data_IF_279459160699
#
_entry.id   IF_279459160699
#
_cell.length_a   1.000
_cell.length_b   1.000
_cell.length_c   1.000
_cell.angle_alpha   90.00
_cell.angle_beta   90.00
_cell.angle_gamma   90.00
#
_symmetry.space_group_name_H-M   'P 1'
#
loop_
_entity.id
_entity.type
_entity.pdbx_description
1 polymer ?
#
# COMPACT_ATOMS: atom_id res chain seq x y z
N UNK A 1 4.38 -3.79 4.61
CA UNK A 1 3.30 -3.23 4.17
C UNK A 1 2.57 -2.67 5.67
N UNK A 2 1.76 -2.15 5.69
CA UNK A 2 1.38 -2.00 7.47
C UNK A 2 -0.64 -2.69 7.30
N UNK A 3 -0.86 -2.94 8.68
CA UNK A 3 -2.05 -3.69 8.67
C UNK A 3 -2.85 -2.54 9.14
N UNK A 4 -4.06 -2.26 8.18
CA UNK A 4 -4.85 -0.85 9.31
C UNK A 4 -6.20 -1.67 9.44
N UNK A 5 -7.63 -0.51 10.06
CA UNK A 5 -8.58 -0.95 9.93
C UNK A 5 -9.24 -0.53 9.43
N UNK A 6 -10.52 -1.12 8.84
CA UNK A 6 -11.84 -0.34 7.91
C UNK A 6 -12.73 0.21 8.48
N UNK A 7 -13.62 0.79 8.10
CA UNK A 7 -14.63 1.15 8.68
C UNK A 7 -15.89 -0.11 9.05
N UNK A 8 -16.35 0.36 10.07
CA UNK A 8 -17.58 -0.89 10.39
C UNK A 8 -19.09 -0.53 9.96
N UNK A 9 -18.84 0.42 9.21
CA UNK A 9 -20.35 0.56 8.48
C UNK A 9 -21.06 -0.19 7.75
N UNK A 10 -22.09 -0.36 8.22
CA UNK A 10 -22.88 -2.18 7.78
C UNK A 10 -23.22 -1.23 5.83
N UNK A 11 -22.95 -2.24 5.12
CA UNK A 11 -22.76 -1.84 3.69
C UNK A 11 -24.14 -1.96 3.30
N UNK A 12 -25.03 -2.71 3.64
CA UNK A 12 -26.32 -2.72 3.13
C UNK A 12 -27.01 -1.31 3.81
N UNK A 13 -26.86 -0.83 5.17
CA UNK A 13 -27.12 0.53 5.13
C UNK A 13 -26.70 1.83 4.73
N UNK A 14 -24.90 1.78 4.25
CA UNK A 14 -24.81 2.60 3.23
C UNK A 14 -25.34 2.45 1.79
N UNK A 15 -25.91 1.20 1.01
CA UNK A 15 -26.09 1.82 -0.41
C UNK A 15 -27.62 1.86 -0.08
N UNK A 16 -28.20 1.43 0.74
CA UNK A 16 -29.99 1.95 1.30
C UNK A 16 -29.84 3.48 1.45
N UNK A 17 -28.90 4.11 1.87
CA UNK A 17 -28.85 5.83 2.57
C UNK A 17 -28.68 6.32 1.14
N UNK A 18 -27.84 5.48 0.78
CA UNK A 18 -27.52 6.73 -1.24
C UNK A 18 -28.54 6.64 -2.16
N UNK A 19 -28.72 4.76 -2.46
CA UNK A 19 -30.31 5.01 -3.02
C UNK A 19 -31.37 5.43 -2.96
N UNK A 20 -32.22 6.03 -1.62
CA UNK A 20 -33.03 6.95 -1.32
C UNK A 20 -32.72 7.82 -1.25
N UNK A 21 -30.94 8.78 -1.30
CA UNK A 21 -30.98 10.39 -1.76
C UNK A 21 -31.42 10.35 -3.06
N UNK A 22 -30.85 8.79 -3.90
CA UNK A 22 -31.30 9.05 -5.56
C UNK A 22 -32.49 9.23 -5.53
N UNK A 23 -33.67 8.42 -4.73
CA UNK A 23 -35.18 8.53 -4.93
C UNK A 23 -35.66 10.00 -4.76
N UNK A 24 -34.61 10.52 -4.25
CA UNK A 24 -35.43 12.59 -3.70
C UNK A 24 -34.50 13.04 -4.68
N UNK A 25 -34.08 12.90 -5.45
CA UNK A 25 -33.03 13.71 -6.80
C UNK A 25 -33.79 13.54 -8.04
N UNK A 26 -33.55 14.35 -8.99
CA UNK A 26 -34.25 14.54 -10.30
C UNK A 26 -34.02 13.34 -11.23
N UNK A 27 -33.07 12.42 -10.61
CA UNK A 27 -32.92 11.43 -12.18
C UNK A 27 -33.54 10.71 -11.87
N UNK A 28 -34.88 10.13 -12.22
CA UNK A 28 -35.74 9.20 -11.99
C UNK A 28 -35.36 7.65 -12.44
N UNK A 29 -34.68 7.49 -13.77
CA UNK A 29 -34.03 6.23 -13.87
C UNK A 29 -32.89 5.74 -12.67
N UNK A 30 -32.04 6.86 -12.23
CA UNK A 30 -31.18 6.16 -11.41
C UNK A 30 -32.44 5.37 -9.71
N UNK A 31 -33.07 6.11 -9.61
CA UNK A 31 -34.12 5.38 -8.67
C UNK A 31 -34.94 4.32 -9.29
N UNK A 32 -34.98 3.79 -10.67
CA UNK A 32 -35.61 2.58 -11.05
C UNK A 32 -34.87 1.13 -10.89
N UNK A 33 -33.38 1.75 -11.32
CA UNK A 33 -32.29 1.17 -11.66
C UNK A 33 -32.14 0.36 -10.21
N UNK A 34 -32.22 1.52 -9.27
CA UNK A 34 -31.74 1.11 -7.72
C UNK A 34 -32.51 0.19 -7.22
N UNK A 35 -33.91 0.41 -7.25
CA UNK A 35 -35.09 -0.16 -6.91
C UNK A 35 -34.61 -1.83 -7.65
N UNK A 36 -34.75 -2.08 -8.87
CA UNK A 36 -34.39 -3.48 -9.98
C UNK A 36 -33.48 -3.99 -9.20
N UNK A 37 -32.02 -3.70 -9.24
CA UNK A 37 -30.65 -4.19 -8.50
C UNK A 37 -30.70 -4.11 -6.81
N UNK A 38 -31.46 -3.57 -6.23
CA UNK A 38 -31.29 -3.80 -4.68
C UNK A 38 -31.33 -4.81 -4.05
N UNK A 39 -31.96 -6.09 -4.24
CA UNK A 39 -32.20 -7.30 -3.33
C UNK A 39 -30.74 -8.14 -3.63
N UNK A 40 -30.76 -8.05 -4.95
CA UNK A 40 -29.33 -8.80 -5.95
C UNK A 40 -28.09 -8.11 -5.39
N UNK A 41 -27.63 -6.73 -5.11
CA UNK A 41 -26.96 -6.22 -4.70
C UNK A 41 -26.45 -6.73 -3.35
N UNK A 42 -27.92 -6.59 -2.46
CA UNK A 42 -27.67 -6.74 -0.84
C UNK A 42 -27.29 -8.30 -0.92
N UNK A 43 -27.36 -9.46 -1.72
CA UNK A 43 -27.22 -10.75 -1.07
C UNK A 43 -25.37 -10.53 -1.72
N UNK A 44 -25.03 -9.78 -2.95
CA UNK A 44 -23.64 -9.88 -3.08
C UNK A 44 -22.85 -8.92 -1.95
N UNK A 45 -23.13 -8.01 -1.34
CA UNK A 45 -22.49 -7.22 0.09
C UNK A 45 -22.60 -8.36 1.16
N UNK A 46 -23.67 -9.15 1.49
CA UNK A 46 -23.54 -10.08 2.13
C UNK A 46 -22.48 -11.31 2.03
N UNK A 47 -22.08 -11.65 1.06
CA UNK A 47 -21.43 -12.65 0.24
C UNK A 47 -19.60 -11.77 0.58
N UNK A 48 -19.27 -10.61 0.21
CA UNK A 48 -18.29 -10.24 0.11
C UNK A 48 -17.95 -10.05 1.61
N UNK A 49 -19.12 -9.84 2.47
CA UNK A 49 -18.70 -9.78 4.20
C UNK A 49 -18.62 -11.15 4.62
N UNK A 50 -18.77 -12.26 4.09
CA UNK A 50 -18.40 -13.42 4.47
C UNK A 50 -17.23 -14.08 3.77
N UNK A 51 -16.69 -13.54 2.84
CA UNK A 51 -15.72 -13.87 1.78
C UNK A 51 -14.29 -13.00 2.55
N UNK A 52 -14.60 -11.62 2.90
CA UNK A 52 -13.58 -10.88 3.01
C UNK A 52 -12.90 -11.38 4.21
N UNK A 53 -13.34 -12.05 5.55
CA UNK A 53 -12.77 -12.53 6.69
C UNK A 53 -11.61 -13.72 6.27
N UNK A 54 -12.30 -14.89 5.63
CA UNK A 54 -11.32 -16.03 5.30
C UNK A 54 -10.34 -15.91 3.98
N UNK A 55 -10.45 -14.07 3.34
CA UNK A 55 -9.96 -13.46 2.74
C UNK A 55 -9.81 -14.63 1.19
N UNK A 56 -10.91 -14.77 0.11
CA UNK A 56 -11.22 -15.99 -0.43
C UNK A 56 -12.15 -14.75 -1.40
N UNK A 57 -11.95 -13.63 -1.68
CA UNK A 57 -12.40 -12.46 -2.74
C UNK A 57 -12.21 -13.04 -3.84
N UNK A 58 -11.24 -13.55 -4.43
CA UNK A 58 -11.56 -14.09 -5.57
C UNK A 58 -11.99 -15.07 -6.32
N UNK A 59 -12.89 -15.47 -5.42
CA UNK A 59 -14.28 -16.74 -5.44
C UNK A 59 -15.51 -15.51 -5.29
N UNK A 60 -15.37 -14.23 -5.83
CA UNK A 60 -17.11 -13.90 -5.82
C UNK A 60 -16.79 -13.67 -7.48
N UNK A 61 -17.85 -13.77 -7.40
CA UNK A 61 -18.66 -13.48 -9.00
C UNK A 61 -19.67 -12.55 -8.85
N UNK A 62 -19.38 -11.35 -10.11
CA UNK A 62 -20.15 -10.00 -10.11
C UNK A 62 -21.35 -10.41 -10.85
N UNK A 63 -22.37 -9.67 -10.30
CA UNK A 63 -23.45 -9.30 -11.06
C UNK A 63 -23.69 -9.09 -12.47
N UNK A 64 -22.74 -8.45 -12.75
CA UNK A 64 -22.84 -7.86 -14.12
C UNK A 64 -21.41 -8.06 -15.05
N UNK A 65 -20.92 -9.80 -15.02
CA UNK A 65 -19.61 -10.29 -15.55
C UNK A 65 -19.36 -9.66 -17.26
N UNK A 66 -20.52 -9.52 -17.33
CA UNK A 66 -20.06 -8.88 -18.94
C UNK A 66 -20.61 -7.02 -19.14
N UNK A 67 -20.15 -6.42 -19.34
CA UNK A 67 -20.97 -5.10 -19.25
C UNK A 67 -21.98 -4.99 -20.15
N UNK A 68 -22.41 -6.02 -21.16
CA UNK A 68 -23.78 -6.36 -22.01
C UNK A 68 -24.64 -5.81 -21.41
N UNK A 69 -25.03 -6.78 -20.20
CA UNK A 69 -26.58 -6.89 -19.31
C UNK A 69 -26.82 -6.30 -18.48
N UNK A 70 -28.09 -5.63 -18.33
CA UNK A 70 -28.17 -4.69 -17.74
C UNK A 70 -27.17 -3.32 -17.28
N UNK A 71 -26.55 -3.06 -18.34
CA UNK A 71 -25.95 -1.28 -18.70
C UNK A 71 -25.95 -0.83 -17.38
N UNK A 72 -27.51 0.19 -17.47
CA UNK A 72 -27.64 0.70 -16.20
C UNK A 72 -27.75 1.02 -15.10
N UNK A 73 -28.10 -0.27 -14.83
CA UNK A 73 -27.94 -0.92 -13.18
C UNK A 73 -26.52 -0.62 -12.89
N UNK A 74 -25.36 -1.42 -13.60
CA UNK A 74 -24.35 -1.76 -13.56
C UNK A 74 -23.06 -0.36 -13.45
N UNK A 75 -24.33 0.86 -14.65
CA UNK A 75 -24.25 1.70 -14.41
C UNK A 75 -24.23 2.61 -13.14
N UNK A 76 -25.26 2.59 -12.61
CA UNK A 76 -25.96 3.20 -11.74
C UNK A 76 -25.25 2.99 -10.26
N UNK A 77 -24.72 1.81 -10.14
CA UNK A 77 -24.11 1.22 -8.83
C UNK A 77 -22.48 1.25 -9.14
N UNK A 78 -22.02 1.53 -10.19
CA UNK A 78 -20.45 2.58 -10.54
C UNK A 78 -20.66 3.22 -9.69
N UNK A 79 -21.74 4.25 -10.25
CA UNK A 79 -21.88 6.05 -9.85
C UNK A 79 -22.28 6.06 -8.74
N UNK A 80 -22.69 5.18 -7.93
CA UNK A 80 -23.00 5.67 -6.65
C UNK A 80 -21.54 6.55 -5.58
N UNK A 81 -20.76 5.52 -5.91
CA UNK A 81 -19.41 6.41 -5.21
C UNK A 81 -19.39 7.82 -5.41
N UNK A 82 -19.55 8.11 -6.44
CA UNK A 82 -19.24 9.73 -7.01
C UNK A 82 -20.15 10.33 -6.94
N UNK A 83 -21.23 9.77 -6.58
CA UNK A 83 -22.45 10.06 -6.17
C UNK A 83 -22.89 11.03 -4.77
N UNK A 84 -22.34 9.99 -3.76
CA UNK A 84 -22.35 9.61 -2.60
C UNK A 84 -20.98 10.68 -1.62
N UNK A 85 -21.09 11.39 -1.75
CA UNK A 85 -20.47 12.59 -0.86
C UNK A 85 -20.32 12.58 0.77
N UNK A 86 -22.02 12.11 1.16
CA UNK A 86 -21.71 12.31 2.54
C UNK A 86 -21.19 11.22 3.22
N UNK A 87 -21.74 9.93 3.29
CA UNK A 87 -21.44 8.50 3.52
C UNK A 87 -20.37 8.52 2.84
N UNK A 88 -19.51 8.52 1.80
CA UNK A 88 -18.22 8.45 1.65
C UNK A 88 -17.67 9.48 2.36
N UNK A 89 -17.58 10.41 2.94
CA UNK A 89 -17.10 11.33 3.75
C UNK A 89 -17.25 10.54 5.31
N UNK A 90 -18.38 10.08 5.62
CA UNK A 90 -18.56 9.25 7.08
C UNK A 90 -17.39 8.36 6.90
N UNK A 91 -17.62 7.34 5.90
CA UNK A 91 -16.24 5.93 5.83
C UNK A 91 -15.21 6.29 6.20
N UNK A 92 -14.89 7.85 5.24
CA UNK A 92 -13.50 8.16 4.99
C UNK A 92 -12.94 8.81 6.71
N UNK A 93 -14.16 9.31 7.04
CA UNK A 93 -13.87 10.13 8.83
C UNK A 93 -13.53 9.26 10.36
N UNK A 94 -14.34 7.86 9.78
CA UNK A 94 -14.15 6.47 10.43
C UNK A 94 -13.24 5.91 10.25
N UNK A 95 -12.49 5.89 9.19
CA UNK A 95 -11.31 4.80 8.67
C UNK A 95 -9.92 5.85 9.16
N UNK A 96 -10.25 7.43 9.03
CA UNK A 96 -9.16 7.97 9.68
C UNK A 96 -8.59 7.96 11.11
N UNK A 97 -10.18 8.05 11.94
CA UNK A 97 -10.65 8.16 13.22
C UNK A 97 -10.09 6.14 13.89
N UNK A 98 -9.77 5.67 13.01
CA UNK A 98 -9.73 4.21 13.54
C UNK A 98 -8.32 3.68 13.55
N UNK A 99 -7.28 4.55 12.28
CA UNK A 99 -6.04 4.27 12.11
C UNK A 99 -5.12 5.80 12.69
N UNK A 100 -5.52 6.38 13.45
CA UNK A 100 -4.82 7.26 14.08
C UNK A 100 -4.88 8.59 14.19
N UNK A 101 -6.01 8.96 13.39
CA UNK A 101 -6.23 10.16 12.52
C UNK A 101 -6.13 10.93 11.41
N UNK A 102 -6.18 12.13 10.71
CA UNK A 102 -6.28 12.67 9.25
C UNK A 102 -5.03 12.34 9.01
N UNK A 103 -3.60 11.84 9.75
CA UNK A 103 -2.39 12.39 8.29
C UNK A 103 -1.95 10.61 8.67
N UNK A 104 -2.52 9.87 7.68
CA UNK A 104 -2.17 8.28 7.58
C UNK A 104 -1.55 8.23 6.48
N UNK A 105 -0.14 7.09 6.65
CA UNK A 105 0.66 6.94 5.70
C UNK A 105 -0.16 5.71 5.05
N UNK A 106 0.28 5.92 3.35
CA UNK A 106 -0.02 5.07 2.72
C UNK A 106 -0.08 3.34 3.04
N UNK A 107 -0.65 2.25 3.22
CA UNK A 107 -0.96 1.57 4.07
C UNK A 107 0.38 -0.03 3.14
N UNK A 108 0.32 0.37 1.76
CA UNK A 108 0.91 -0.38 1.07
C UNK A 108 2.86 0.33 0.41
N UNK A 109 2.90 1.05 0.61
CA UNK A 109 4.28 1.54 0.45
C UNK A 109 4.50 2.55 1.69
N UNK A 110 3.75 2.85 2.05
CA UNK A 110 4.33 3.42 3.67
C UNK A 110 5.15 4.68 3.76
N UNK A 111 5.45 5.36 1.84
CA UNK A 111 6.16 6.26 1.73
C UNK A 111 5.43 7.94 2.20
N UNK A 112 4.47 8.11 1.35
CA UNK A 112 3.01 8.69 0.87
C UNK A 112 2.14 9.23 1.89
N UNK A 113 1.79 10.03 2.37
CA UNK A 113 0.22 10.10 2.88
C UNK A 113 -0.67 9.52 1.91
N UNK A 114 -1.94 8.96 2.40
CA UNK A 114 -3.24 8.67 1.85
C UNK A 114 -3.93 9.88 0.74
N UNK A 115 -4.24 9.87 0.02
CA UNK A 115 -5.04 10.47 -0.91
C UNK A 115 -6.85 10.49 -1.04
N UNK A 116 -6.84 9.11 -1.18
CA UNK A 116 -8.00 8.42 -2.45
C UNK A 116 -8.15 7.16 -1.35
N UNK A 117 -9.70 7.11 -0.94
CA UNK A 117 -10.50 5.92 -0.83
C UNK A 117 -10.47 5.26 -2.10
N UNK A 118 -9.71 4.20 -2.11
CA UNK A 118 -9.67 3.31 -3.50
C UNK A 118 -10.09 2.16 -3.41
N UNK A 119 -10.78 1.53 -4.27
CA UNK A 119 -11.61 0.31 -4.29
C UNK A 119 -10.83 -0.88 -4.75
N UNK A 120 -10.84 -1.50 -3.58
CA UNK A 120 -9.68 -3.45 -3.06
C UNK A 120 -10.16 -3.54 -4.86
N UNK A 121 -11.47 -4.12 -4.49
CA UNK A 121 -11.87 -5.15 -5.99
C UNK A 121 -12.51 -3.36 -6.98
N UNK A 122 -11.84 -3.17 -8.23
CA UNK A 122 -12.10 -2.11 -8.42
C UNK A 122 -14.10 -1.98 -9.18
N UNK A 123 -14.47 -0.89 -9.02
CA UNK A 123 -15.70 -0.87 -9.59
C UNK A 123 -16.07 -0.66 -10.92
N UNK A 124 -15.24 -0.92 -11.59
CA UNK A 124 -14.85 -1.01 -13.10
C UNK A 124 -15.63 -2.71 -13.22
N UNK A 125 -14.50 -3.30 -12.46
CA UNK A 125 -14.71 -4.94 -12.48
C UNK A 125 -16.26 -5.64 -11.43
N UNK A 126 -16.09 -4.94 -10.61
CA UNK A 126 -18.00 -5.66 -9.82
C UNK A 126 -18.40 -4.21 -9.28
N UNK A 127 -19.10 -3.42 -9.82
CA UNK A 127 -19.75 -2.16 -9.68
C UNK A 127 -21.03 -2.43 -8.46
N UNK A 128 -21.30 -3.50 -8.31
CA UNK A 128 -21.71 -3.93 -6.54
C UNK A 128 -21.25 -3.50 -5.48
N UNK A 129 -20.12 -3.52 -5.64
CA UNK A 129 -18.82 -3.45 -4.21
C UNK A 129 -18.61 -2.02 -4.43
N UNK A 130 -18.81 -0.77 -5.08
CA UNK A 130 -18.72 0.67 -5.25
C UNK A 130 -18.62 1.41 -4.19
N UNK A 131 -19.77 1.17 -3.35
CA UNK A 131 -20.29 1.77 -1.85
C UNK A 131 -19.88 0.96 -0.73
N UNK A 132 -19.14 -0.73 -0.71
CA UNK A 132 -19.15 -1.20 0.40
C UNK A 132 -17.79 -0.49 1.51
N UNK A 133 -17.78 -0.37 2.46
CA UNK A 133 -17.14 0.24 3.46
C UNK A 133 -15.72 -0.26 3.38
N UNK A 134 -16.02 -1.65 3.44
CA UNK A 134 -15.04 -2.86 3.34
C UNK A 134 -13.87 -3.06 2.53
N UNK A 135 -14.17 -2.06 1.16
CA UNK A 135 -13.95 -2.81 -0.22
C UNK A 135 -13.37 -1.45 -0.49
N UNK A 136 -13.20 -0.36 0.73
CA UNK A 136 -12.29 1.37 0.44
C UNK A 136 -11.49 0.67 1.06
N UNK A 137 -10.03 1.35 0.52
CA UNK A 137 -8.81 1.44 1.55
C UNK A 137 -8.19 2.60 1.03
N UNK A 138 -7.32 3.30 1.95
CA UNK A 138 -6.33 4.61 2.07
C UNK A 138 -5.58 4.09 1.01
N UNK A 139 -5.29 4.94 -0.26
CA UNK A 139 -4.32 4.94 -1.12
C UNK A 139 -3.32 5.66 -1.40
N UNK A 140 -1.99 6.42 -1.66
CA UNK A 140 -1.43 7.59 -1.89
C UNK A 140 -1.74 7.34 -3.48
N UNK A 141 -1.75 8.39 -4.43
CA UNK A 141 -1.46 8.87 -5.63
C UNK A 141 -1.32 7.87 -6.52
N UNK A 142 0.50 7.45 -6.15
CA UNK A 142 1.20 6.54 -6.64
C UNK A 142 0.50 5.24 -6.98
N UNK A 143 0.45 4.52 -5.50
CA UNK A 143 -0.07 3.21 -5.12
C UNK A 143 -1.41 3.48 -6.05
N UNK A 144 -2.20 3.91 -5.99
CA UNK A 144 -3.86 3.73 -6.57
C UNK A 144 -3.74 4.16 -7.84
N UNK A 145 -2.89 5.18 -8.50
CA UNK A 145 -2.58 5.02 -10.12
C UNK A 145 -2.22 3.43 -10.34
N UNK A 146 -0.93 3.07 -10.03
CA UNK A 146 -0.57 1.91 -10.32
C UNK A 146 -1.23 0.76 -9.98
N UNK A 147 -2.16 0.51 -9.23
CA UNK A 147 -2.97 -0.38 -9.13
C UNK A 147 -4.18 -0.54 -9.98
N UNK A 148 -4.43 0.62 -10.21
CA UNK A 148 -5.21 0.58 -11.30
C UNK A 148 -6.75 -0.49 -10.90
N UNK A 149 -6.83 -1.13 -12.30
CA UNK A 149 -8.46 -2.11 -12.14
C UNK A 149 -7.61 -3.54 -11.71
N UNK A 150 -5.92 -3.63 -11.50
CA UNK A 150 -5.48 -5.02 -11.38
C UNK A 150 -5.20 -5.11 -9.78
N UNK A 151 -6.19 -6.40 -9.54
CA UNK A 151 -6.50 -7.09 -8.38
C UNK A 151 -6.47 -8.52 -8.34
N UNK A 152 -6.63 -9.00 -9.53
CA UNK A 152 -6.55 -10.27 -9.82
C UNK A 152 -6.13 -10.87 -11.22
N UNK A 153 -5.44 -11.79 -10.93
CA UNK A 153 -4.55 -12.43 -11.92
C UNK A 153 -5.33 -12.77 -12.94
N UNK A 154 -5.98 -12.92 -14.32
CA UNK A 154 -7.07 -13.17 -15.39
C UNK A 154 -6.36 -14.46 -15.37
N UNK A 155 -5.10 -15.13 -15.75
CA UNK A 155 -4.89 -16.46 -16.19
C UNK A 155 -4.87 -17.03 -15.05
N UNK A 156 -4.13 -16.83 -13.51
CA UNK A 156 -4.51 -18.06 -12.18
C UNK A 156 -5.95 -18.10 -11.43
N UNK A 157 -6.08 -16.76 -11.62
CA UNK A 157 -7.47 -16.78 -10.30
C UNK A 157 -6.51 -16.24 -9.28
N UNK A 158 -5.32 -15.36 -8.92
CA UNK A 158 -4.63 -15.25 -7.85
C UNK A 158 -4.89 -13.44 -7.72
N UNK A 159 -5.14 -12.96 -6.18
CA UNK A 159 -4.92 -11.66 -6.11
C UNK A 159 -3.49 -11.33 -6.34
N UNK A 160 -3.46 -10.13 -6.52
CA UNK A 160 -2.12 -9.50 -6.99
C UNK A 160 -1.99 -8.62 -6.37
N UNK A 161 -2.80 -8.27 -5.52
CA UNK A 161 -2.46 -6.57 -4.50
C UNK A 161 -3.33 -7.11 -3.39
N UNK A 162 -2.27 -6.85 -1.95
CA UNK A 162 -2.24 -7.52 -0.83
C UNK A 162 -3.38 -6.07 0.36
N UNK A 163 -4.35 -7.00 0.47
CA UNK A 163 -5.45 -6.56 1.21
C UNK A 163 -4.98 -5.85 2.57
N UNK A 164 -4.91 -5.02 2.68
CA UNK A 164 -4.20 -3.85 3.96
C UNK A 164 -4.94 -4.26 5.06
N UNK A 165 -6.17 -4.32 4.90
CA UNK A 165 -7.17 -4.53 6.20
C UNK A 165 -7.14 -5.76 6.75
N UNK A 166 -7.75 -6.95 5.55
CA UNK A 166 -7.67 -8.48 5.67
C UNK A 166 -6.43 -9.34 5.92
N UNK A 167 -5.66 -8.62 5.11
CA UNK A 167 -4.49 -9.93 5.05
C UNK A 167 -3.30 -9.50 6.46
N UNK A 168 -2.87 -10.47 6.52
CA UNK A 168 -1.98 -10.63 7.35
C UNK A 168 -0.21 -10.97 6.98
N UNK A 169 0.39 -9.65 7.25
CA UNK A 169 2.14 -9.88 6.71
C UNK A 169 2.94 -10.85 6.83
N UNK A 170 3.86 -11.10 5.95
CA UNK A 170 4.57 -12.32 6.41
C UNK A 170 5.03 -12.06 7.56
N UNK A 171 5.38 -11.08 7.85
CA UNK A 171 6.35 -10.58 9.14
C UNK A 171 8.00 -10.63 8.76
N UNK A 172 7.79 -10.94 7.68
CA UNK A 172 9.53 -11.20 7.30
C UNK A 172 9.79 -9.89 6.18
N UNK A 173 10.67 -9.29 5.93
CA UNK A 173 11.35 -8.47 5.03
C UNK A 173 11.80 -9.32 3.45
N UNK A 174 10.87 -9.13 2.98
CA UNK A 174 10.92 -9.79 1.23
C UNK A 174 11.80 -8.99 0.23
N UNK A 175 12.34 -7.64 0.65
CA UNK A 175 13.34 -6.98 0.11
C UNK A 175 14.37 -7.35 0.64
N UNK A 176 15.60 -6.37 0.37
CA UNK A 176 16.98 -6.11 0.45
C UNK A 176 16.89 -4.97 -0.33
N UNK A 177 18.40 -3.90 0.45
CA UNK A 177 18.73 -2.94 -0.33
C UNK A 177 20.40 -3.29 -0.20
N UNK A 178 20.99 -3.12 -1.37
CA UNK A 178 22.49 -3.15 -1.47
C UNK A 178 23.38 -1.93 -1.82
N UNK A 179 24.39 -1.42 -1.55
CA UNK A 179 25.13 -0.27 -2.36
C UNK A 179 25.57 -1.65 -3.55
N UNK A 180 25.25 -0.66 -4.95
CA UNK A 180 26.13 -1.35 -6.37
C UNK A 180 27.13 -0.67 -6.71
N UNK A 181 27.03 0.42 -6.17
CA UNK A 181 28.19 1.51 -6.68
C UNK A 181 28.22 2.54 -6.49
N UNK A 182 29.89 3.48 -6.52
CA UNK A 182 29.97 5.08 -5.65
C UNK A 182 28.88 5.81 -7.29
N UNK A 183 28.72 7.13 -7.21
CA UNK A 183 28.60 7.65 -8.43
C UNK A 183 28.67 9.40 -8.14
N UNK A 184 29.90 9.99 -8.47
CA UNK A 184 29.47 11.17 -8.32
C UNK A 184 29.57 11.77 -6.24
N UNK A 185 30.70 10.50 -5.91
CA UNK A 185 30.63 10.63 -4.73
C UNK A 185 29.93 10.51 -3.79
N UNK A 186 28.53 9.60 -4.82
CA UNK A 186 27.19 9.60 -3.73
C UNK A 186 27.24 7.75 -3.34
N UNK A 187 26.34 7.04 -2.83
CA UNK A 187 26.41 5.63 -3.09
C UNK A 187 24.88 6.00 -3.49
N UNK A 188 25.24 4.37 -4.50
CA UNK A 188 23.79 4.05 -5.34
C UNK A 188 23.21 2.96 -5.37
N UNK A 189 22.62 2.47 -4.49
CA UNK A 189 21.52 1.32 -4.63
C UNK A 189 21.03 0.46 -5.35
N UNK A 190 20.95 -0.82 -5.05
CA UNK A 190 19.50 -1.27 -5.74
C UNK A 190 18.99 -2.05 -4.30
N UNK A 191 17.59 -2.24 -4.79
CA UNK A 191 16.43 -2.59 -4.38
C UNK A 191 16.01 -3.93 -5.12
N UNK A 192 16.18 -5.42 -4.37
CA UNK A 192 15.59 -6.44 -5.06
C UNK A 192 15.02 -7.42 -4.18
N UNK A 193 14.03 -8.46 -4.41
CA UNK A 193 14.04 -9.18 -3.39
C UNK A 193 14.74 -10.14 -3.50
N UNK A 194 14.76 -10.97 -1.57
CA UNK A 194 15.58 -11.60 -1.07
C UNK A 194 15.93 -13.15 -1.48
N UNK A 195 16.86 -13.33 -1.73
CA UNK A 195 17.14 -14.70 -2.10
C UNK A 195 16.54 -15.53 -0.99
N UNK A 196 16.10 -16.92 -1.04
CA UNK A 196 15.51 -17.86 -0.05
C UNK A 196 14.20 -17.91 0.46
N UNK A 197 13.55 -16.94 0.06
CA UNK A 197 12.42 -16.68 0.66
C UNK A 197 11.50 -17.91 0.84
N UNK A 198 10.64 -18.08 1.69
CA UNK A 198 9.75 -18.81 1.62
C UNK A 198 8.57 -19.10 0.60
N UNK A 199 8.48 -20.31 -0.21
CA UNK A 199 6.80 -20.50 -0.96
C UNK A 199 5.80 -20.67 0.02
N UNK A 200 5.24 -19.25 0.68
CA UNK A 200 4.28 -19.16 0.95
C UNK A 200 3.24 -18.30 0.68
N UNK A 201 1.70 -18.10 0.75
CA UNK A 201 0.87 -17.48 0.20
C UNK A 201 1.33 -16.29 0.73
N UNK A 202 1.55 -15.88 1.36
CA UNK A 202 1.77 -14.00 1.92
C UNK A 202 2.88 -13.35 1.83
N UNK A 203 3.82 -13.97 2.00
CA UNK A 203 4.90 -13.39 0.81
C UNK A 203 5.02 -13.61 -0.47
N UNK A 204 4.41 -14.34 -1.09
CA UNK A 204 3.98 -14.44 -2.50
C UNK A 204 2.85 -13.14 -2.64
N UNK A 205 2.26 -13.20 -2.01
CA UNK A 205 1.30 -11.89 -2.19
C UNK A 205 1.77 -10.64 -2.07
N UNK A 206 2.78 -10.35 -0.78
CA UNK A 206 3.48 -9.36 -0.68
C UNK A 206 4.50 -8.81 -1.99
N UNK A 207 5.24 -9.96 -2.14
CA UNK A 207 5.90 -10.17 -3.94
C UNK A 207 5.31 -9.72 -4.89
N UNK A 208 4.00 -9.79 -5.10
CA UNK A 208 3.16 -9.87 -6.26
C UNK A 208 2.45 -8.01 -6.11
N UNK A 209 2.64 -7.93 -4.57
CA UNK A 209 2.28 -6.48 -4.23
C UNK A 209 3.58 -5.56 -4.79
N UNK A 210 4.66 -5.68 -4.51
CA UNK A 210 5.58 -4.50 -4.66
C UNK A 210 5.58 -4.84 -6.11
N UNK A 211 5.51 -5.71 -7.24
CA UNK A 211 6.35 -6.57 -8.38
C UNK A 211 4.63 -5.10 -9.40
N UNK A 212 3.29 -5.71 -9.22
CA UNK A 212 2.48 -4.98 -9.60
C UNK A 212 2.33 -3.56 -9.10
N UNK A 213 2.50 -2.73 -8.22
CA UNK A 213 2.58 -1.60 -7.76
C UNK A 213 4.27 -0.60 -8.16
N UNK A 214 5.22 -1.78 -9.02
CA UNK A 214 6.17 -0.93 -9.17
C UNK A 214 7.40 -0.36 -7.94
N UNK A 215 7.28 -1.03 -6.82
CA UNK A 215 7.32 0.15 -5.09
C UNK A 215 8.95 -0.06 -5.20
N UNK A 216 9.85 -1.11 -5.76
CA UNK A 216 11.10 -1.39 -5.59
C UNK A 216 11.73 -0.18 -6.67
N UNK A 217 11.57 0.32 -7.68
CA UNK A 217 12.10 2.12 -8.42
C UNK A 217 12.07 2.43 -7.18
N UNK A 218 10.62 2.86 -6.47
CA UNK A 218 10.27 3.80 -5.81
C UNK A 218 10.75 4.21 -4.42
N UNK A 219 11.23 3.06 -3.58
CA UNK A 219 12.22 2.47 -2.54
C UNK A 219 13.61 2.93 -2.76
N UNK A 220 14.12 2.39 -4.27
CA UNK A 220 15.57 2.74 -4.46
C UNK A 220 15.80 4.43 -4.56
N UNK A 221 14.69 4.98 -5.39
CA UNK A 221 14.94 6.20 -5.25
C UNK A 221 14.79 7.25 -3.84
N UNK A 222 14.02 6.68 -3.08
CA UNK A 222 13.84 7.09 -1.54
C UNK A 222 15.09 6.69 -0.84
N UNK A 223 15.87 5.22 -0.68
CA UNK A 223 16.85 5.07 -0.02
C UNK A 223 18.04 6.02 -0.60
N UNK A 224 18.25 5.67 -2.13
CA UNK A 224 19.46 6.75 -2.87
C UNK A 224 19.65 7.95 -2.21
N UNK A 225 18.28 9.28 -2.11
CA UNK A 225 18.42 10.35 -1.66
C UNK A 225 18.83 10.13 0.52
N UNK A 226 18.33 9.27 0.95
CA UNK A 226 18.68 8.90 2.19
C UNK A 226 20.24 8.53 2.91
N UNK A 227 20.41 8.01 1.74
CA UNK A 227 22.01 7.36 1.89
C UNK A 227 23.02 8.75 1.83
N UNK A 228 22.23 9.78 0.40
CA UNK A 228 22.96 10.54 0.16
C UNK A 228 23.21 11.88 1.52
N UNK A 229 21.90 11.90 1.68
CA UNK A 229 21.69 13.05 2.91
C UNK A 229 22.69 12.44 4.42
N UNK A 230 22.69 10.79 4.37
CA UNK A 230 23.24 10.27 5.76
C UNK A 230 24.90 10.69 5.71
N UNK A 231 25.25 10.21 4.15
CA UNK A 231 26.68 9.95 4.21
C UNK A 231 27.39 11.67 4.60
N UNK A 232 26.25 12.43 3.83
CA UNK A 232 27.21 14.18 4.25
C UNK A 232 26.68 14.34 5.79
N UNK A 233 25.88 14.04 6.41
CA UNK A 233 26.03 13.76 8.31
C UNK A 233 26.84 13.05 8.62
N UNK A 234 27.48 11.95 8.11
CA UNK A 234 28.59 10.98 8.74
C UNK A 234 29.35 11.60 8.78
N UNK A 235 29.77 12.75 7.31
CA UNK A 235 31.10 13.04 7.20
C UNK A 235 31.47 14.32 8.31
N UNK A 236 30.42 14.94 8.27
CA UNK A 236 30.81 16.79 9.30
C UNK A 236 30.70 15.88 10.61
N UNK A 237 29.78 14.79 11.17
CA UNK A 237 30.13 14.13 12.57
C UNK A 237 30.89 13.69 13.26
N UNK A 238 32.07 13.34 11.74
CA UNK A 238 33.47 12.56 11.81
C UNK A 238 34.55 13.89 12.18
N UNK A 239 33.83 14.73 11.46
CA UNK A 239 34.94 15.72 11.37
C UNK A 239 35.04 16.62 12.77
N UNK A 240 33.82 16.60 13.21
CA UNK A 240 33.56 17.83 14.50
C UNK A 240 34.52 16.76 16.23
N UNK A 241 34.06 15.37 15.80
CA UNK A 241 34.17 14.17 16.76
C UNK A 241 35.33 13.61 16.64
N UNK A 242 36.34 14.04 15.28
CA UNK A 242 37.74 12.76 15.41
C UNK A 242 38.72 12.12 16.07
N UNK A 243 38.44 13.04 17.16
CA UNK A 243 39.39 13.03 18.71
C UNK A 243 38.76 11.96 19.18
N UNK A 244 37.85 11.93 19.31
CA UNK A 244 36.79 10.85 19.73
C UNK A 244 36.77 9.49 19.53
N UNK A 245 37.67 8.85 18.78
CA UNK A 245 37.78 7.79 17.83
C UNK A 245 39.33 6.82 17.49
N UNK A 246 39.30 5.29 17.54
CA UNK A 246 40.46 5.61 17.91
C UNK A 246 41.45 5.37 15.99
N UNK A 247 39.93 5.18 15.24
CA UNK A 247 40.40 4.90 13.58
C UNK A 247 39.19 5.46 12.89
N UNK A 248 38.90 6.08 12.09
CA UNK A 248 37.98 5.82 10.71
C UNK A 248 37.03 4.70 10.45
N UNK A 249 37.74 3.61 10.83
CA UNK A 249 36.98 2.09 11.15
C UNK A 249 36.40 2.18 12.04
N UNK A 250 36.71 2.89 13.43
CA UNK A 250 36.33 2.69 14.29
C UNK A 250 34.70 3.53 14.85
N UNK A 251 34.83 4.55 14.35
CA UNK A 251 33.84 5.37 13.69
C UNK A 251 33.04 4.93 13.13
N UNK A 252 33.00 4.38 11.87
CA UNK A 252 31.86 4.15 11.15
C UNK A 252 31.40 2.52 11.50
N UNK A 253 32.22 2.03 12.65
CA UNK A 253 31.68 0.21 12.77
C UNK A 253 30.64 0.86 14.16
N UNK A 254 30.81 2.13 14.82
CA UNK A 254 30.35 2.32 16.22
C UNK A 254 28.51 2.72 15.39
N UNK A 255 28.77 3.05 14.12
CA UNK A 255 27.72 3.84 13.42
C UNK A 255 26.77 2.74 12.57
N UNK A 256 27.27 1.50 11.99
CA UNK A 256 26.72 0.50 12.05
C UNK A 256 25.85 -0.21 13.11
N UNK A 257 26.01 -0.36 14.16
CA UNK A 257 26.30 -1.07 15.44
C UNK A 257 24.62 -0.15 15.91
N UNK A 258 24.77 1.34 15.42
CA UNK A 258 23.15 1.83 15.33
C UNK A 258 22.40 1.52 14.52
N UNK A 259 23.08 1.39 13.40
CA UNK A 259 21.94 1.29 12.26
C UNK A 259 21.65 -0.22 12.12
N UNK A 260 22.35 -0.91 12.69
CA UNK A 260 21.87 -2.49 13.01
C UNK A 260 20.65 -3.02 13.98
N UNK A 261 20.97 -2.08 15.23
CA UNK A 261 19.83 -1.49 16.22
C UNK A 261 18.33 -1.57 15.88
N UNK A 262 18.32 -0.68 14.42
CA UNK A 262 17.41 -0.11 13.73
C UNK A 262 16.33 -1.18 12.55
N UNK A 263 17.22 -2.06 12.29
CA UNK A 263 17.26 -2.87 11.01
C UNK A 263 15.69 -3.52 11.26
N UNK A 264 15.30 -3.78 12.09
CA UNK A 264 13.64 -4.65 12.78
C UNK A 264 12.24 -3.72 12.90
N UNK A 265 13.03 -2.13 13.06
CA UNK A 265 12.02 -1.02 13.28
C UNK A 265 11.59 -0.49 12.15
N UNK A 266 10.50 0.67 12.10
CA UNK A 266 10.56 1.78 11.13
C UNK A 266 10.09 1.04 10.06
N UNK A 267 9.88 1.79 8.80
CA UNK A 267 8.94 1.76 7.58
C UNK A 267 9.94 0.43 6.67
N UNK A 268 8.99 0.36 5.40
CA UNK A 268 9.84 -0.66 4.55
C UNK A 268 10.83 0.05 4.37
N UNK A 269 11.32 1.42 3.83
CA UNK A 269 12.19 2.33 3.15
C UNK A 269 13.00 2.35 4.36
N UNK A 270 13.27 2.87 5.56
CA UNK A 270 13.86 2.90 6.71
C UNK A 270 14.96 1.71 6.94
N UNK A 271 14.29 0.36 6.75
CA UNK A 271 14.51 -1.24 6.69
C UNK A 271 15.39 -0.93 6.00
N UNK A 272 15.15 -0.70 4.61
CA UNK A 272 15.81 -1.03 3.28
C UNK A 272 17.16 0.04 3.77
N UNK A 273 16.66 0.99 4.07
CA UNK A 273 18.01 1.99 4.21
C UNK A 273 18.97 1.85 5.26
N UNK A 274 18.77 1.27 6.40
CA UNK A 274 19.55 0.43 7.37
C UNK A 274 20.08 -0.85 6.62
N UNK A 275 19.91 -1.68 6.36
CA UNK A 275 20.03 -2.93 5.29
C UNK A 275 21.67 -2.60 4.44
N UNK A 276 21.01 -0.80 3.54
CA UNK A 276 22.27 -0.95 2.77
C UNK A 276 23.44 -0.12 3.51
N UNK A 277 23.38 0.89 4.73
CA UNK A 277 24.05 0.83 5.55
C UNK A 277 24.70 -0.12 6.18
N UNK A 278 24.10 -1.07 6.54
CA UNK A 278 25.18 -2.07 7.55
C UNK A 278 25.63 -3.32 6.62
N UNK A 279 24.96 -3.84 5.52
CA UNK A 279 25.44 -4.86 4.57
C UNK A 279 26.30 -4.62 3.33
N UNK A 280 27.11 -3.31 3.09
CA UNK A 280 27.67 -2.77 1.84
C UNK A 280 28.95 -2.93 2.21
N UNK A 281 30.01 -3.74 1.42
CA UNK A 281 31.36 -3.74 1.55
C UNK A 281 31.87 -2.02 1.06
N UNK A 282 31.06 -2.11 -0.37
CA UNK A 282 31.48 -0.98 -1.66
C UNK A 282 31.17 0.21 -0.20
N UNK A 283 30.37 0.60 0.60
CA UNK A 283 29.90 1.52 1.28
C UNK A 283 31.01 1.12 2.56
N UNK A 284 31.37 0.65 3.24
CA UNK A 284 32.45 0.59 3.81
C UNK A 284 33.61 1.09 3.61
N UNK A 285 33.99 0.63 2.86
CA UNK A 285 35.38 0.84 2.17
C UNK A 285 35.20 2.58 1.86
N UNK A 286 34.40 3.13 0.92
CA UNK A 286 34.07 4.53 0.82
C UNK A 286 33.60 5.09 1.63
N UNK A 287 32.78 4.82 2.22
CA UNK A 287 33.11 6.04 3.76
C UNK A 287 34.30 6.17 4.60
N UNK A 288 35.44 4.49 4.71
CA UNK A 288 36.93 4.81 5.53
C UNK A 288 37.39 5.50 4.55
N UNK A 289 37.36 5.70 3.50
CA UNK A 289 38.38 6.12 2.33
C UNK A 289 38.62 7.54 2.51
N UNK A 290 37.02 8.06 2.82
CA UNK A 290 36.88 9.31 2.27
C UNK A 290 36.18 10.38 3.56
N UNK A 291 36.16 9.67 4.47
CA UNK A 291 36.32 10.68 6.29
C UNK A 291 37.50 11.47 6.17
N UNK A 292 37.43 12.54 5.98
CA UNK A 292 38.35 13.62 5.98
C UNK A 292 39.22 13.40 7.66
N UNK A 293 40.71 13.78 7.34
CA UNK A 293 41.04 14.23 8.65
C UNK A 293 41.39 15.62 9.33
#
# INVERSE_FOLDING_TARGET
>A
MKKIQTSRADAKTVFDSIGSAMRNGRKHQNATNYAAMRDDVHQQLDEYDQRVKPISLENLVSLWPTRRTNMDEAKTAHDMYSTSKNEIKQIRAELETLNGGKVIKCPICELDYYAHLDHYIPREVMPEFSVHPKNLIPLCDYCNTKKSIDWLSHASRRRLIFNCAYDTPSGMMVLECRVKRILNDYPVCVVDYKSGLPANSAVSLECSTYHNLKLRPKYKAEVDNMLKTEMLRVMGEYVDNSNLFQSRLDFWNRKKNIYQSMMTIGTTVERLFNDALCNSPILDSWVVNNLLV
#
